data_IF_923634467560
#
_entry.id   IF_923634467560
#
_cell.length_a   1.000
_cell.length_b   1.000
_cell.length_c   1.000
_cell.angle_alpha   90.00
_cell.angle_beta   90.00
_cell.angle_gamma   90.00
#
_symmetry.space_group_name_H-M   'P 1'
#
loop_
_entity.id
_entity.type
_entity.pdbx_description
1 polymer ?
2 non-polymer ?
3 non-polymer ?
4 non-polymer ?
5 non-polymer ?
6 water ?
#
# COMPACT_ATOMS: atom_id res chain seq x y z
N UNK A 1 3.92 -3.38 -29.76
CA UNK A 1 2.89 -2.56 -29.12
C UNK A 1 1.50 -3.01 -29.57
N UNK A 2 0.66 -3.39 -28.62
CA UNK A 2 -0.68 -3.84 -28.96
C UNK A 2 -1.72 -2.80 -28.59
N UNK A 3 -2.68 -2.60 -29.49
CA UNK A 3 -3.76 -1.66 -29.26
C UNK A 3 -4.86 -2.24 -28.38
N UNK A 4 -5.21 -1.52 -27.32
CA UNK A 4 -6.22 -1.96 -26.37
C UNK A 4 -7.43 -1.04 -26.43
N UNK A 5 -8.60 -1.62 -26.73
CA UNK A 5 -9.83 -0.86 -26.87
C UNK A 5 -10.84 -1.26 -25.81
N UNK A 6 -11.62 -0.29 -25.33
CA UNK A 6 -12.72 -0.59 -24.43
C UNK A 6 -13.78 0.50 -24.50
N UNK A 7 -15.05 0.09 -24.59
CA UNK A 7 -16.15 1.04 -24.50
C UNK A 7 -16.20 1.71 -23.14
N UNK A 8 -15.53 1.13 -22.16
CA UNK A 8 -15.56 1.63 -20.79
C UNK A 8 -14.46 2.66 -20.53
N UNK A 9 -13.64 2.93 -21.53
CA UNK A 9 -12.53 3.87 -21.37
C UNK A 9 -12.66 5.08 -22.30
N UNK A 10 -12.00 6.17 -21.93
CA UNK A 10 -12.13 7.42 -22.64
C UNK A 10 -11.49 7.36 -24.03
N UNK A 11 -10.39 6.63 -24.12
CA UNK A 11 -9.75 6.39 -25.41
C UNK A 11 -8.96 5.08 -25.36
N UNK A 12 -8.60 4.59 -26.53
CA UNK A 12 -7.81 3.38 -26.61
C UNK A 12 -6.37 3.70 -26.26
N UNK A 13 -5.57 2.66 -26.04
CA UNK A 13 -4.20 2.87 -25.65
C UNK A 13 -3.31 1.73 -26.13
N UNK A 14 -2.00 1.98 -26.13
CA UNK A 14 -1.03 0.98 -26.53
C UNK A 14 -0.45 0.30 -25.31
N UNK A 15 -0.21 -1.00 -25.42
CA UNK A 15 0.44 -1.75 -24.36
C UNK A 15 1.67 -2.44 -24.93
N UNK A 16 2.81 -2.19 -24.30
CA UNK A 16 4.04 -2.87 -24.64
C UNK A 16 3.94 -4.33 -24.18
N UNK A 17 4.70 -5.21 -24.82
CA UNK A 17 4.69 -6.63 -24.49
C UNK A 17 5.12 -6.90 -23.06
N UNK A 18 5.88 -5.98 -22.46
CA UNK A 18 6.36 -6.18 -21.09
C UNK A 18 5.47 -5.59 -20.00
N UNK A 19 4.44 -4.83 -20.37
CA UNK A 19 3.54 -4.27 -19.38
C UNK A 19 2.26 -5.09 -19.19
N UNK A 20 1.73 -5.04 -17.98
CA UNK A 20 0.37 -5.52 -17.73
C UNK A 20 -0.63 -4.52 -18.32
N UNK A 21 -1.87 -4.95 -18.52
CA UNK A 21 -2.89 -4.05 -19.04
C UNK A 21 -3.11 -2.87 -18.10
N UNK A 22 -3.05 -3.12 -16.79
CA UNK A 22 -3.26 -2.04 -15.83
C UNK A 22 -2.14 -1.01 -15.95
N UNK A 23 -0.89 -1.48 -15.94
CA UNK A 23 0.25 -0.56 -16.06
C UNK A 23 0.15 0.27 -17.34
N UNK A 24 -0.14 -0.40 -18.44
CA UNK A 24 -0.24 0.28 -19.72
C UNK A 24 -1.34 1.34 -19.69
N UNK A 25 -2.49 1.02 -19.10
CA UNK A 25 -3.58 1.99 -19.05
C UNK A 25 -3.19 3.23 -18.22
N UNK A 26 -2.53 2.99 -17.09
CA UNK A 26 -2.14 4.09 -16.21
C UNK A 26 -1.06 4.97 -16.87
N UNK A 27 -0.13 4.34 -17.59
CA UNK A 27 0.89 5.12 -18.31
C UNK A 27 0.28 5.91 -19.47
N UNK A 28 -0.87 5.45 -19.97
CA UNK A 28 -1.58 6.10 -21.07
C UNK A 28 -2.48 7.21 -20.56
N UNK A 29 -2.35 7.53 -19.27
CA UNK A 29 -3.10 8.63 -18.66
C UNK A 29 -4.61 8.38 -18.69
N UNK A 30 -5.00 7.15 -18.36
CA UNK A 30 -6.40 6.80 -18.20
C UNK A 30 -6.73 6.48 -16.74
N UNK A 31 -7.94 6.82 -16.33
CA UNK A 31 -8.45 6.34 -15.06
C UNK A 31 -8.76 4.86 -15.27
N UNK A 32 -8.35 4.02 -14.32
CA UNK A 32 -8.61 2.60 -14.41
C UNK A 32 -8.81 2.10 -12.98
N UNK A 33 -9.85 1.29 -12.74
CA UNK A 33 -10.07 0.81 -11.37
C UNK A 33 -8.99 -0.17 -10.94
N UNK A 34 -8.42 0.09 -9.76
CA UNK A 34 -7.45 -0.83 -9.16
C UNK A 34 -7.23 -0.45 -7.72
N UNK A 35 -6.58 -1.32 -6.96
CA UNK A 35 -6.13 -0.93 -5.62
C UNK A 35 -4.72 -1.40 -5.35
N UNK A 36 -4.50 -2.72 -5.46
CA UNK A 36 -3.30 -3.35 -4.93
C UNK A 36 -2.16 -3.59 -5.93
N UNK A 37 -2.49 -3.60 -7.23
CA UNK A 37 -1.57 -3.97 -8.31
C UNK A 37 -0.84 -5.29 -8.06
N UNK A 38 -1.47 -6.19 -7.31
CA UNK A 38 -0.79 -7.37 -6.79
C UNK A 38 -1.63 -8.64 -6.83
N UNK A 39 -2.76 -8.60 -7.53
CA UNK A 39 -3.56 -9.80 -7.75
C UNK A 39 -4.51 -10.22 -6.63
N UNK A 40 -4.64 -9.40 -5.60
CA UNK A 40 -5.44 -9.78 -4.44
C UNK A 40 -6.81 -9.16 -4.27
N UNK A 41 -6.98 -7.91 -4.71
CA UNK A 41 -8.20 -7.18 -4.39
C UNK A 41 -9.36 -7.36 -5.38
N UNK A 42 -9.03 -7.67 -6.64
CA UNK A 42 -10.04 -7.87 -7.66
C UNK A 42 -10.57 -6.62 -8.35
N UNK A 43 -10.11 -5.45 -7.94
CA UNK A 43 -10.70 -4.20 -8.42
C UNK A 43 -10.49 -3.96 -9.92
N UNK A 44 -9.36 -4.44 -10.43
CA UNK A 44 -8.95 -4.23 -11.82
C UNK A 44 -9.51 -5.25 -12.81
N UNK A 45 -10.50 -6.02 -12.38
CA UNK A 45 -11.02 -7.12 -13.19
C UNK A 45 -11.54 -6.66 -14.54
N UNK A 46 -11.27 -7.45 -15.57
CA UNK A 46 -11.76 -7.15 -16.91
C UNK A 46 -12.38 -8.40 -17.50
N UNK A 47 -13.22 -8.22 -18.50
CA UNK A 47 -13.65 -9.34 -19.34
C UNK A 47 -13.00 -9.19 -20.71
N UNK A 48 -12.36 -10.26 -21.19
CA UNK A 48 -11.73 -10.24 -22.50
C UNK A 48 -12.77 -10.51 -23.58
N UNK A 49 -12.93 -9.56 -24.50
CA UNK A 49 -13.95 -9.70 -25.54
C UNK A 49 -13.36 -10.15 -26.86
N UNK A 50 -12.23 -9.58 -27.23
CA UNK A 50 -11.54 -9.94 -28.46
C UNK A 50 -10.05 -9.95 -28.19
N UNK A 51 -9.34 -10.91 -28.76
CA UNK A 51 -7.89 -10.96 -28.63
C UNK A 51 -7.37 -12.03 -27.70
N UNK A 52 -6.04 -12.08 -27.59
CA UNK A 52 -5.37 -13.10 -26.77
C UNK A 52 -4.53 -12.44 -25.69
N UNK A 53 -4.50 -13.07 -24.52
CA UNK A 53 -3.71 -12.56 -23.41
C UNK A 53 -2.91 -13.66 -22.73
N UNK A 54 -1.92 -13.23 -21.96
CA UNK A 54 -1.18 -14.11 -21.08
C UNK A 54 -1.57 -13.82 -19.63
N UNK A 55 -2.00 -14.84 -18.91
CA UNK A 55 -2.31 -14.68 -17.50
C UNK A 55 -1.05 -14.84 -16.65
N UNK A 56 -0.63 -13.74 -16.03
CA UNK A 56 0.59 -13.71 -15.23
C UNK A 56 0.50 -14.55 -13.97
N UNK A 57 -0.71 -14.75 -13.48
CA UNK A 57 -0.89 -15.45 -12.21
C UNK A 57 -2.26 -16.09 -12.15
N UNK A 58 -2.41 -17.28 -12.78
CA UNK A 58 -3.68 -18.00 -12.82
C UNK A 58 -4.29 -18.23 -11.44
N UNK A 59 -3.46 -18.39 -10.41
CA UNK A 59 -3.97 -18.66 -9.07
C UNK A 59 -4.08 -17.39 -8.22
N UNK A 60 -4.13 -16.23 -8.87
CA UNK A 60 -4.32 -14.96 -8.16
C UNK A 60 -5.63 -15.02 -7.38
N UNK A 61 -5.58 -14.72 -6.08
CA UNK A 61 -6.81 -14.89 -5.30
C UNK A 61 -7.86 -13.80 -5.57
N UNK A 62 -7.51 -12.74 -6.28
CA UNK A 62 -8.46 -11.68 -6.56
C UNK A 62 -9.59 -12.05 -7.51
N UNK A 63 -9.46 -13.21 -8.15
CA UNK A 63 -10.43 -13.71 -9.13
C UNK A 63 -10.98 -15.07 -8.69
N UNK A 64 -12.29 -15.23 -8.70
CA UNK A 64 -12.87 -16.53 -8.38
C UNK A 64 -12.72 -17.45 -9.58
N UNK A 65 -12.65 -18.75 -9.33
CA UNK A 65 -12.46 -19.71 -10.41
C UNK A 65 -13.54 -19.57 -11.47
N UNK A 66 -14.77 -19.34 -11.04
CA UNK A 66 -15.89 -19.18 -11.96
C UNK A 66 -15.68 -18.00 -12.92
N UNK A 67 -15.10 -16.93 -12.40
CA UNK A 67 -14.85 -15.74 -13.21
C UNK A 67 -13.82 -16.02 -14.31
N UNK A 68 -12.79 -16.78 -13.98
CA UNK A 68 -11.80 -17.21 -14.96
C UNK A 68 -12.45 -17.96 -16.12
N UNK A 69 -13.42 -18.81 -15.79
CA UNK A 69 -14.13 -19.56 -16.81
C UNK A 69 -15.01 -18.67 -17.70
N UNK A 70 -15.30 -17.47 -17.21
CA UNK A 70 -16.13 -16.53 -17.96
C UNK A 70 -15.29 -15.45 -18.66
N UNK A 71 -14.06 -15.83 -19.03
CA UNK A 71 -13.15 -14.96 -19.79
C UNK A 71 -12.74 -13.70 -19.05
N UNK A 72 -12.73 -13.76 -17.73
CA UNK A 72 -12.26 -12.63 -16.95
C UNK A 72 -10.80 -12.81 -16.55
N UNK A 73 -10.15 -11.68 -16.35
CA UNK A 73 -8.75 -11.60 -15.95
C UNK A 73 -8.60 -10.43 -15.01
N UNK A 74 -7.49 -10.39 -14.29
CA UNK A 74 -7.12 -9.20 -13.54
C UNK A 74 -6.21 -8.36 -14.44
N UNK A 75 -6.56 -7.10 -14.68
CA UNK A 75 -5.71 -6.26 -15.52
C UNK A 75 -4.27 -6.15 -14.99
N UNK A 76 -4.09 -6.24 -13.66
CA UNK A 76 -2.75 -6.17 -13.08
C UNK A 76 -1.98 -7.50 -13.22
N UNK A 77 -2.66 -8.54 -13.68
CA UNK A 77 -2.03 -9.85 -13.86
C UNK A 77 -2.28 -10.36 -15.27
N UNK A 78 -2.35 -9.44 -16.22
CA UNK A 78 -2.72 -9.77 -17.60
C UNK A 78 -1.82 -9.02 -18.58
N UNK A 79 -1.17 -9.73 -19.50
CA UNK A 79 -0.40 -9.05 -20.56
C UNK A 79 -0.97 -9.40 -21.93
N UNK A 80 -1.03 -8.40 -22.82
CA UNK A 80 -1.61 -8.66 -24.15
C UNK A 80 -0.69 -9.47 -25.06
N UNK A 81 -1.26 -10.35 -25.87
CA UNK A 81 -0.52 -11.08 -26.90
C UNK A 81 -0.98 -10.67 -28.30
N UNK A 82 -1.93 -9.75 -28.35
CA UNK A 82 -2.52 -9.26 -29.60
C UNK A 82 -3.28 -7.98 -29.28
N UNK A 83 -3.79 -7.30 -30.30
CA UNK A 83 -4.74 -6.21 -30.05
C UNK A 83 -5.92 -6.79 -29.29
N UNK A 84 -6.50 -5.99 -28.39
CA UNK A 84 -7.56 -6.48 -27.52
C UNK A 84 -8.77 -5.57 -27.53
N UNK A 85 -9.94 -6.17 -27.26
CA UNK A 85 -11.11 -5.41 -26.86
C UNK A 85 -11.48 -5.96 -25.50
N UNK A 86 -11.65 -5.07 -24.52
CA UNK A 86 -11.95 -5.51 -23.18
C UNK A 86 -13.14 -4.77 -22.59
N UNK A 87 -13.77 -5.40 -21.60
CA UNK A 87 -14.76 -4.76 -20.78
C UNK A 87 -14.16 -4.55 -19.40
N UNK A 88 -14.26 -3.34 -18.89
CA UNK A 88 -13.79 -3.03 -17.54
C UNK A 88 -14.95 -3.17 -16.57
N UNK A 89 -14.85 -4.10 -15.63
CA UNK A 89 -16.01 -4.49 -14.83
C UNK A 89 -16.41 -3.44 -13.82
N UNK A 90 -15.44 -2.91 -13.08
CA UNK A 90 -15.75 -1.99 -12.00
C UNK A 90 -15.61 -0.53 -12.36
N UNK A 91 -16.37 0.31 -11.65
CA UNK A 91 -16.24 1.76 -11.76
C UNK A 91 -14.96 2.23 -11.09
N UNK A 92 -14.23 3.12 -11.77
CA UNK A 92 -12.98 3.61 -11.23
C UNK A 92 -13.22 4.65 -10.13
N UNK A 93 -12.55 4.48 -9.00
CA UNK A 93 -12.78 5.34 -7.86
C UNK A 93 -11.54 6.14 -7.51
N UNK A 94 -11.11 7.01 -8.42
CA UNK A 94 -9.97 7.84 -8.16
C UNK A 94 -8.87 7.71 -9.19
N UNK A 95 -8.07 8.77 -9.30
CA UNK A 95 -6.94 8.81 -10.21
C UNK A 95 -5.75 9.41 -9.49
N UNK A 96 -4.57 8.82 -9.67
CA UNK A 96 -3.36 9.31 -9.01
C UNK A 96 -2.85 10.57 -9.68
N UNK A 97 -2.17 11.42 -8.92
CA UNK A 97 -1.61 12.64 -9.49
C UNK A 97 -0.36 12.35 -10.35
N UNK A 98 0.53 11.49 -9.84
CA UNK A 98 1.73 11.09 -10.58
C UNK A 98 1.52 9.71 -11.18
N UNK A 99 1.80 9.56 -12.50
CA UNK A 99 1.67 8.25 -13.15
C UNK A 99 2.85 7.32 -12.86
N UNK A 100 2.64 6.01 -12.99
CA UNK A 100 3.74 5.08 -12.70
C UNK A 100 4.78 5.11 -13.80
N UNK A 101 6.04 5.04 -13.39
CA UNK A 101 7.18 5.01 -14.32
C UNK A 101 8.20 3.99 -13.83
N UNK A 102 8.89 3.36 -14.78
CA UNK A 102 9.99 2.45 -14.46
C UNK A 102 11.29 3.23 -14.29
N UNK A 103 12.03 2.93 -13.22
CA UNK A 103 13.34 3.55 -13.01
C UNK A 103 14.21 2.70 -12.11
N UNK A 104 15.53 2.89 -12.23
CA UNK A 104 16.50 2.17 -11.41
C UNK A 104 16.78 2.92 -10.12
N UNK A 105 17.24 2.18 -9.11
CA UNK A 105 17.67 2.79 -7.86
C UNK A 105 18.94 2.10 -7.37
N UNK A 106 19.70 2.83 -6.57
CA UNK A 106 20.82 2.27 -5.82
C UNK A 106 20.40 2.13 -4.36
N UNK A 107 20.77 1.02 -3.73
CA UNK A 107 20.50 0.85 -2.31
C UNK A 107 21.61 1.55 -1.54
N UNK A 108 21.27 2.60 -0.79
CA UNK A 108 22.31 3.35 -0.09
C UNK A 108 22.41 2.94 1.36
N UNK A 109 21.35 2.37 1.92
CA UNK A 109 21.45 1.82 3.27
C UNK A 109 20.39 0.79 3.59
N UNK A 110 20.76 -0.12 4.49
CA UNK A 110 19.85 -1.09 5.05
C UNK A 110 20.06 -1.05 6.55
N UNK A 111 18.96 -0.98 7.30
CA UNK A 111 19.02 -0.85 8.75
C UNK A 111 17.91 -1.66 9.40
N UNK A 112 18.26 -2.59 10.28
CA UNK A 112 17.24 -3.39 10.95
C UNK A 112 16.62 -2.61 12.11
N UNK A 113 15.30 -2.55 12.10
CA UNK A 113 14.51 -1.88 13.13
C UNK A 113 14.17 -2.86 14.23
N UNK A 114 14.08 -4.12 13.84
CA UNK A 114 13.83 -5.24 14.73
C UNK A 114 14.30 -6.49 14.00
N UNK A 115 14.10 -7.66 14.59
CA UNK A 115 14.53 -8.89 13.95
C UNK A 115 13.88 -9.07 12.59
N UNK A 116 12.62 -8.69 12.49
CA UNK A 116 11.85 -8.94 11.26
C UNK A 116 11.54 -7.71 10.43
N UNK A 117 11.84 -6.52 10.95
CA UNK A 117 11.50 -5.30 10.23
C UNK A 117 12.76 -4.49 9.95
N UNK A 118 12.91 -4.02 8.72
CA UNK A 118 14.11 -3.28 8.34
C UNK A 118 13.76 -2.14 7.38
N UNK A 119 14.65 -1.16 7.35
CA UNK A 119 14.48 0.02 6.54
C UNK A 119 15.49 0.00 5.41
N UNK A 120 15.01 0.20 4.18
CA UNK A 120 15.90 0.39 3.03
C UNK A 120 15.82 1.84 2.59
N UNK A 121 16.96 2.45 2.31
CA UNK A 121 16.95 3.76 1.67
C UNK A 121 17.51 3.61 0.27
N UNK A 122 16.76 4.11 -0.71
CA UNK A 122 17.09 3.99 -2.12
C UNK A 122 17.33 5.36 -2.75
N UNK A 123 18.18 5.40 -3.76
CA UNK A 123 18.44 6.64 -4.49
C UNK A 123 18.24 6.43 -5.98
N UNK A 124 17.39 7.25 -6.58
CA UNK A 124 17.16 7.25 -8.02
C UNK A 124 18.04 8.31 -8.68
N UNK A 125 18.03 8.34 -10.01
CA UNK A 125 18.83 9.31 -10.73
C UNK A 125 18.03 10.57 -11.07
N UNK A 126 16.78 10.59 -10.64
CA UNK A 126 15.93 11.76 -10.80
C UNK A 126 14.96 11.75 -9.63
N UNK A 127 14.16 12.80 -9.48
CA UNK A 127 13.33 12.91 -8.28
C UNK A 127 12.33 11.75 -8.18
N UNK A 128 12.12 11.28 -6.96
CA UNK A 128 11.14 10.23 -6.69
C UNK A 128 9.86 10.91 -6.22
N UNK A 129 8.82 10.80 -7.05
CA UNK A 129 7.56 11.47 -6.79
C UNK A 129 6.45 10.46 -6.50
N UNK A 130 5.51 10.86 -5.66
CA UNK A 130 4.38 10.03 -5.26
C UNK A 130 3.48 10.87 -4.37
N UNK A 131 2.30 10.35 -4.08
CA UNK A 131 1.46 10.89 -3.03
C UNK A 131 1.64 9.98 -1.82
N UNK A 132 1.95 10.55 -0.64
CA UNK A 132 2.09 9.74 0.57
C UNK A 132 0.92 8.78 0.70
N UNK A 133 1.23 7.49 0.88
CA UNK A 133 0.24 6.42 0.88
C UNK A 133 0.44 5.48 -0.31
N UNK A 134 1.12 5.98 -1.33
CA UNK A 134 1.41 5.15 -2.51
C UNK A 134 2.58 4.19 -2.33
N UNK A 135 2.73 3.29 -3.29
CA UNK A 135 3.74 2.26 -3.22
C UNK A 135 4.46 2.12 -4.56
N UNK A 136 5.57 1.39 -4.54
CA UNK A 136 6.37 1.12 -5.74
C UNK A 136 6.53 -0.37 -5.87
N UNK A 137 6.52 -0.86 -7.11
CA UNK A 137 6.81 -2.26 -7.37
C UNK A 137 8.32 -2.44 -7.43
N UNK A 138 8.83 -3.30 -6.57
CA UNK A 138 10.26 -3.58 -6.44
C UNK A 138 10.54 -4.98 -6.98
N UNK A 139 11.37 -5.09 -8.00
CA UNK A 139 11.70 -6.41 -8.54
C UNK A 139 12.99 -6.96 -7.98
N UNK A 140 12.95 -8.23 -7.59
CA UNK A 140 14.17 -8.96 -7.31
C UNK A 140 14.25 -10.10 -8.30
N UNK A 141 15.20 -10.03 -9.24
CA UNK A 141 15.34 -11.05 -10.31
C UNK A 141 15.37 -12.47 -9.79
N UNK A 142 14.67 -13.35 -10.51
CA UNK A 142 14.54 -14.77 -10.21
C UNK A 142 13.70 -15.06 -8.97
N UNK A 143 13.24 -14.02 -8.28
CA UNK A 143 12.40 -14.26 -7.11
C UNK A 143 10.98 -13.70 -7.27
N UNK A 144 10.87 -12.42 -7.60
CA UNK A 144 9.56 -11.84 -7.83
C UNK A 144 9.53 -10.33 -7.72
N UNK A 145 8.36 -9.77 -7.96
CA UNK A 145 8.13 -8.33 -7.83
C UNK A 145 7.03 -8.11 -6.81
N UNK A 146 7.22 -7.16 -5.90
CA UNK A 146 6.26 -6.89 -4.83
C UNK A 146 6.12 -5.40 -4.60
N UNK A 147 4.93 -5.02 -4.13
CA UNK A 147 4.66 -3.63 -3.74
C UNK A 147 5.29 -3.31 -2.39
N UNK A 148 5.94 -2.14 -2.29
CA UNK A 148 6.39 -1.61 -1.00
C UNK A 148 6.08 -0.13 -0.94
N UNK A 149 5.53 0.31 0.19
CA UNK A 149 5.04 1.68 0.33
C UNK A 149 6.17 2.68 0.55
N UNK A 150 6.05 3.88 -0.02
CA UNK A 150 6.98 4.93 0.36
C UNK A 150 6.81 5.19 1.87
N UNK A 151 7.92 5.29 2.58
CA UNK A 151 7.88 5.50 4.03
C UNK A 151 8.43 6.87 4.39
N UNK A 152 8.70 7.68 3.38
CA UNK A 152 9.21 9.04 3.53
C UNK A 152 8.26 10.08 2.94
N UNK A 153 8.30 11.31 3.47
CA UNK A 153 7.67 12.39 2.69
C UNK A 153 8.45 12.56 1.38
N UNK A 154 7.80 13.06 0.33
CA UNK A 154 8.48 13.26 -0.95
C UNK A 154 9.71 14.16 -0.77
N UNK A 155 10.85 13.74 -1.32
CA UNK A 155 12.15 14.39 -1.05
C UNK A 155 13.22 14.03 -2.08
N UNK A 156 13.42 14.91 -3.05
CA UNK A 156 14.48 14.74 -4.03
C UNK A 156 14.48 13.38 -4.72
N UNK A 157 15.65 12.73 -4.71
CA UNK A 157 15.83 11.49 -5.44
C UNK A 157 15.77 10.28 -4.52
N UNK A 158 15.24 10.48 -3.32
CA UNK A 158 15.28 9.46 -2.29
C UNK A 158 13.98 8.68 -2.14
N UNK A 159 14.10 7.46 -1.64
CA UNK A 159 12.94 6.66 -1.29
C UNK A 159 13.28 5.78 -0.11
N UNK A 160 12.41 5.80 0.89
CA UNK A 160 12.58 4.92 2.05
C UNK A 160 11.52 3.85 2.01
N UNK A 161 11.93 2.60 2.24
CA UNK A 161 10.99 1.47 2.39
C UNK A 161 11.14 0.89 3.79
N UNK A 162 10.02 0.43 4.34
CA UNK A 162 10.06 -0.32 5.60
C UNK A 162 9.40 -1.66 5.32
N UNK A 163 10.19 -2.71 5.48
CA UNK A 163 9.82 -4.04 5.02
C UNK A 163 9.83 -5.03 6.17
N UNK A 164 8.80 -5.88 6.22
CA UNK A 164 8.80 -6.98 7.16
C UNK A 164 9.20 -8.27 6.43
N UNK A 165 10.17 -8.97 6.99
CA UNK A 165 10.62 -10.23 6.44
C UNK A 165 9.61 -11.31 6.77
N UNK A 166 8.77 -11.64 5.80
CA UNK A 166 7.70 -12.62 5.96
C UNK A 166 8.28 -14.02 5.94
N UNK A 167 7.95 -14.85 6.95
CA UNK A 167 8.42 -16.24 6.99
C UNK A 167 8.20 -16.97 5.67
N UNK A 168 9.25 -17.53 5.11
CA UNK A 168 9.21 -18.25 3.84
C UNK A 168 8.81 -17.39 2.64
N UNK A 169 8.82 -16.07 2.83
CA UNK A 169 8.51 -15.14 1.75
C UNK A 169 9.71 -14.90 0.86
N UNK A 170 9.54 -15.03 -0.44
CA UNK A 170 10.66 -14.96 -1.37
C UNK A 170 11.34 -13.60 -1.41
N UNK A 171 10.57 -12.57 -1.71
CA UNK A 171 11.15 -11.26 -1.97
C UNK A 171 11.54 -10.51 -0.70
N UNK A 172 10.67 -10.52 0.32
CA UNK A 172 10.98 -9.76 1.53
C UNK A 172 12.20 -10.34 2.25
N UNK A 173 12.33 -11.67 2.27
CA UNK A 173 13.48 -12.28 2.91
C UNK A 173 14.77 -12.04 2.13
N UNK A 174 14.66 -11.99 0.80
CA UNK A 174 15.82 -11.64 -0.01
C UNK A 174 16.25 -10.20 0.24
N UNK A 175 15.29 -9.29 0.34
CA UNK A 175 15.60 -7.90 0.67
C UNK A 175 16.23 -7.80 2.06
N UNK A 176 15.78 -8.63 2.98
CA UNK A 176 16.33 -8.63 4.33
C UNK A 176 17.76 -9.16 4.37
N UNK A 177 18.00 -10.27 3.69
CA UNK A 177 19.21 -11.03 3.96
C UNK A 177 20.30 -10.89 2.92
N UNK A 178 19.94 -10.44 1.73
CA UNK A 178 20.94 -10.29 0.68
C UNK A 178 21.48 -8.88 0.64
N UNK A 179 22.70 -8.76 0.15
CA UNK A 179 23.28 -7.46 -0.11
C UNK A 179 23.13 -7.12 -1.58
N UNK A 180 22.14 -6.28 -1.87
CA UNK A 180 21.76 -5.98 -3.23
C UNK A 180 22.08 -4.51 -3.51
N UNK A 181 22.85 -4.26 -4.55
CA UNK A 181 23.32 -2.90 -4.80
C UNK A 181 22.30 -2.04 -5.55
N UNK A 182 21.53 -2.66 -6.43
CA UNK A 182 20.58 -1.93 -7.26
C UNK A 182 19.21 -2.63 -7.33
N UNK A 183 18.15 -1.84 -7.41
CA UNK A 183 16.79 -2.36 -7.53
C UNK A 183 16.03 -1.62 -8.61
N UNK A 184 15.34 -2.38 -9.46
CA UNK A 184 14.51 -1.80 -10.51
C UNK A 184 13.12 -1.62 -9.95
N UNK A 185 12.61 -0.39 -10.07
CA UNK A 185 11.31 -0.05 -9.53
C UNK A 185 10.33 0.36 -10.62
N UNK A 186 9.05 0.27 -10.29
CA UNK A 186 7.98 0.79 -11.13
C UNK A 186 6.95 1.44 -10.23
N UNK A 187 6.74 2.75 -10.39
CA UNK A 187 5.74 3.45 -9.63
C UNK A 187 5.82 4.96 -9.81
N UNK A 188 5.03 5.70 -9.02
CA UNK A 188 4.18 5.18 -7.95
C UNK A 188 2.88 4.55 -8.45
N UNK A 189 2.32 3.69 -7.60
CA UNK A 189 0.99 3.15 -7.76
C UNK A 189 0.21 3.39 -6.48
N UNK A 190 -1.12 3.40 -6.59
CA UNK A 190 -1.97 3.39 -5.42
C UNK A 190 -2.91 4.57 -5.35
N UNK A 191 -4.08 4.32 -4.78
CA UNK A 191 -5.13 5.31 -4.70
C UNK A 191 -5.50 5.66 -3.27
N UNK A 192 -4.85 5.01 -2.30
CA UNK A 192 -5.14 5.28 -0.90
C UNK A 192 -4.12 6.27 -0.36
N UNK A 193 -4.44 7.55 -0.42
CA UNK A 193 -3.43 8.57 -0.15
C UNK A 193 -3.87 9.64 0.84
N UNK A 194 -2.88 10.34 1.39
CA UNK A 194 -3.10 11.40 2.35
C UNK A 194 -3.96 12.49 1.75
N UNK A 195 -5.01 12.85 2.48
CA UNK A 195 -5.92 13.91 2.08
C UNK A 195 -6.21 14.82 3.28
N UNK A 196 -6.18 16.13 3.07
CA UNK A 196 -6.57 17.05 4.13
C UNK A 196 -7.63 18.02 3.65
N UNK A 197 -8.76 18.02 4.35
CA UNK A 197 -9.91 18.83 3.96
C UNK A 197 -10.68 19.32 5.18
N UNK A 198 -11.89 18.81 5.37
CA UNK A 198 -12.77 19.24 6.46
C UNK A 198 -12.82 18.27 7.63
N UNK A 199 -11.92 17.29 7.65
CA UNK A 199 -11.90 16.33 8.75
C UNK A 199 -11.51 17.02 10.06
N UNK A 200 -12.00 16.50 11.17
CA UNK A 200 -11.69 17.08 12.48
C UNK A 200 -10.27 16.78 12.91
N UNK A 201 -9.73 15.67 12.38
CA UNK A 201 -8.46 15.12 12.82
C UNK A 201 -8.12 13.96 11.93
N UNK A 202 -6.89 13.45 12.05
CA UNK A 202 -6.48 12.31 11.24
C UNK A 202 -6.14 11.14 12.15
N UNK A 203 -6.62 9.96 11.77
CA UNK A 203 -6.39 8.74 12.52
C UNK A 203 -5.77 7.69 11.61
N UNK A 204 -4.63 7.17 12.02
CA UNK A 204 -3.88 6.20 11.25
C UNK A 204 -3.81 4.91 12.05
N UNK A 205 -4.20 3.80 11.42
CA UNK A 205 -4.34 2.54 12.11
C UNK A 205 -3.61 1.46 11.32
N UNK A 206 -2.61 0.83 11.93
CA UNK A 206 -1.86 -0.19 11.22
C UNK A 206 -1.26 -1.23 12.14
N UNK A 207 -0.75 -2.30 11.54
CA UNK A 207 -0.01 -3.31 12.25
C UNK A 207 1.12 -3.80 11.38
N UNK A 208 2.21 -4.26 11.98
CA UNK A 208 3.34 -4.80 11.24
C UNK A 208 3.89 -3.86 10.19
N UNK A 209 4.02 -4.37 8.96
CA UNK A 209 4.60 -3.58 7.88
C UNK A 209 3.68 -2.43 7.44
N UNK A 210 2.44 -2.45 7.92
CA UNK A 210 1.48 -1.39 7.62
C UNK A 210 1.96 -0.04 8.11
N UNK A 211 2.97 -0.04 8.97
CA UNK A 211 3.52 1.21 9.46
C UNK A 211 4.09 2.07 8.33
N UNK A 212 4.58 1.44 7.26
CA UNK A 212 5.34 2.17 6.23
C UNK A 212 4.59 3.35 5.59
N UNK A 213 3.39 3.12 5.01
CA UNK A 213 2.73 4.31 4.45
C UNK A 213 2.30 5.31 5.53
N UNK A 214 2.04 4.83 6.74
CA UNK A 214 1.68 5.73 7.84
C UNK A 214 2.81 6.72 8.12
N UNK A 215 4.05 6.24 8.07
CA UNK A 215 5.20 7.10 8.34
C UNK A 215 5.30 8.19 7.27
N UNK A 216 5.07 7.83 6.01
CA UNK A 216 5.10 8.85 4.96
C UNK A 216 4.01 9.88 5.17
N UNK A 217 2.80 9.41 5.47
CA UNK A 217 1.68 10.33 5.61
C UNK A 217 1.77 11.19 6.87
N UNK A 218 2.06 10.58 8.02
CA UNK A 218 2.18 11.35 9.26
C UNK A 218 3.36 12.34 9.17
N UNK A 219 4.50 11.90 8.66
CA UNK A 219 5.65 12.80 8.63
C UNK A 219 5.47 13.92 7.60
N UNK A 220 4.63 13.67 6.60
CA UNK A 220 4.25 14.72 5.66
C UNK A 220 3.40 15.76 6.36
N UNK A 221 2.41 15.29 7.13
CA UNK A 221 1.56 16.18 7.92
C UNK A 221 2.39 17.03 8.87
N UNK A 222 3.37 16.41 9.54
CA UNK A 222 4.23 17.15 10.46
C UNK A 222 5.04 18.22 9.72
N UNK A 223 5.63 17.85 8.60
CA UNK A 223 6.42 18.78 7.80
C UNK A 223 5.57 19.93 7.29
N UNK A 224 4.33 19.64 6.96
CA UNK A 224 3.45 20.64 6.36
C UNK A 224 2.66 21.44 7.39
N UNK A 225 2.98 21.23 8.67
CA UNK A 225 2.43 22.06 9.73
C UNK A 225 0.98 21.80 10.09
N UNK A 226 0.53 20.57 9.86
CA UNK A 226 -0.82 20.16 10.25
C UNK A 226 -1.03 20.41 11.74
N UNK A 227 -2.16 21.04 12.07
CA UNK A 227 -2.41 21.48 13.44
C UNK A 227 -3.50 20.68 14.15
N UNK A 228 -4.32 19.97 13.38
CA UNK A 228 -5.38 19.15 13.97
C UNK A 228 -4.78 17.91 14.59
N UNK A 229 -5.51 17.24 15.49
CA UNK A 229 -4.95 16.05 16.12
C UNK A 229 -4.59 14.97 15.11
N UNK A 230 -3.47 14.28 15.38
CA UNK A 230 -3.08 13.09 14.65
C UNK A 230 -2.93 11.96 15.66
N UNK A 231 -3.70 10.89 15.47
CA UNK A 231 -3.61 9.74 16.37
C UNK A 231 -3.22 8.52 15.58
N UNK A 232 -2.17 7.85 16.03
CA UNK A 232 -1.72 6.63 15.38
C UNK A 232 -1.96 5.46 16.32
N UNK A 233 -2.74 4.49 15.86
CA UNK A 233 -2.86 3.21 16.56
C UNK A 233 -1.99 2.22 15.83
N UNK A 234 -1.00 1.65 16.52
CA UNK A 234 -0.09 0.70 15.89
C UNK A 234 0.01 -0.58 16.72
N UNK A 235 -0.24 -1.71 16.08
CA UNK A 235 -0.22 -2.98 16.78
C UNK A 235 0.83 -3.93 16.25
N UNK A 236 1.36 -4.77 17.14
CA UNK A 236 2.28 -5.83 16.76
C UNK A 236 2.35 -6.89 17.85
N UNK A 237 2.74 -8.11 17.48
CA UNK A 237 3.01 -9.16 18.45
C UNK A 237 4.43 -9.06 18.96
N UNK A 238 5.26 -8.29 18.24
CA UNK A 238 6.66 -8.13 18.57
C UNK A 238 6.91 -6.76 19.18
N UNK A 239 7.19 -6.71 20.47
CA UNK A 239 7.31 -5.42 21.13
C UNK A 239 8.50 -4.64 20.59
N UNK A 240 9.47 -5.33 20.00
CA UNK A 240 10.61 -4.65 19.37
C UNK A 240 10.14 -3.76 18.21
N UNK A 241 9.01 -4.10 17.60
CA UNK A 241 8.50 -3.29 16.50
C UNK A 241 7.73 -2.08 17.02
N UNK A 242 7.10 -2.23 18.17
CA UNK A 242 6.43 -1.11 18.83
C UNK A 242 7.47 -0.09 19.24
N UNK A 243 8.59 -0.58 19.77
CA UNK A 243 9.68 0.30 20.15
C UNK A 243 10.25 0.99 18.91
N UNK A 244 10.38 0.25 17.81
CA UNK A 244 10.87 0.84 16.57
C UNK A 244 9.92 1.93 16.08
N UNK A 245 8.60 1.71 16.23
CA UNK A 245 7.61 2.69 15.80
C UNK A 245 7.81 4.04 16.49
N UNK A 246 8.24 4.00 17.75
CA UNK A 246 8.46 5.22 18.51
C UNK A 246 9.52 6.13 17.86
N UNK A 247 10.44 5.53 17.11
CA UNK A 247 11.53 6.28 16.50
C UNK A 247 11.27 6.67 15.04
N UNK A 248 10.27 6.04 14.43
CA UNK A 248 10.03 6.19 13.00
C UNK A 248 9.23 7.45 12.70
N UNK A 249 8.25 7.72 13.53
CA UNK A 249 7.45 8.93 13.38
C UNK A 249 8.23 10.13 13.87
N UNK A 250 8.07 11.26 13.18
CA UNK A 250 8.64 12.50 13.64
C UNK A 250 7.90 12.97 14.87
N UNK A 251 8.30 14.13 15.39
CA UNK A 251 7.66 14.62 16.60
C UNK A 251 6.88 15.91 16.35
N UNK A 252 5.68 15.98 16.94
CA UNK A 252 4.90 17.21 16.94
C UNK A 252 3.92 17.13 18.10
N UNK A 253 3.58 18.28 18.67
CA UNK A 253 2.76 18.30 19.88
C UNK A 253 1.41 17.63 19.68
N UNK A 254 0.85 17.74 18.47
CA UNK A 254 -0.49 17.22 18.24
C UNK A 254 -0.51 15.76 17.79
N UNK A 255 0.65 15.10 17.83
CA UNK A 255 0.73 13.69 17.43
C UNK A 255 0.75 12.78 18.66
N UNK A 256 -0.12 11.78 18.66
CA UNK A 256 -0.15 10.77 19.71
C UNK A 256 0.02 9.40 19.11
N UNK A 257 1.04 8.67 19.57
CA UNK A 257 1.24 7.29 19.13
C UNK A 257 0.74 6.33 20.20
N UNK A 258 -0.23 5.49 19.83
CA UNK A 258 -0.75 4.49 20.74
C UNK A 258 -0.36 3.10 20.27
N UNK A 259 0.75 2.61 20.80
CA UNK A 259 1.21 1.25 20.55
C UNK A 259 0.41 0.24 21.34
N UNK A 260 0.00 -0.84 20.67
CA UNK A 260 -0.80 -1.89 21.29
C UNK A 260 -0.09 -3.21 21.07
N UNK A 261 0.20 -3.92 22.15
CA UNK A 261 0.98 -5.15 22.10
C UNK A 261 0.14 -6.40 22.26
N UNK A 262 0.22 -7.31 21.30
CA UNK A 262 -0.38 -8.63 21.46
C UNK A 262 0.68 -9.67 21.84
N UNK A 263 1.84 -9.20 22.29
CA UNK A 263 2.94 -10.09 22.66
C UNK A 263 2.60 -11.00 23.84
N UNK A 264 3.23 -12.18 23.87
CA UNK A 264 3.01 -13.14 24.94
C UNK A 264 3.65 -12.70 26.26
N UNK A 265 4.93 -12.31 26.20
CA UNK A 265 5.65 -11.88 27.40
C UNK A 265 5.92 -10.36 27.32
N UNK A 266 5.98 -9.70 28.47
CA UNK A 266 6.27 -8.29 28.51
C UNK A 266 7.74 -7.97 28.22
N UNK A 267 7.96 -7.18 27.17
CA UNK A 267 9.31 -6.82 26.75
C UNK A 267 9.58 -5.32 26.87
N UNK A 268 10.71 -4.89 26.33
CA UNK A 268 11.02 -3.47 26.11
C UNK A 268 11.06 -2.58 27.38
N UNK A 269 10.64 -3.13 28.52
CA UNK A 269 10.58 -2.38 29.78
C UNK A 269 9.67 -1.14 29.67
N UNK A 270 8.71 -1.21 28.77
CA UNK A 270 7.70 -0.15 28.63
C UNK A 270 6.33 -0.79 28.38
N UNK A 271 5.49 -0.81 29.41
CA UNK A 271 4.20 -1.45 29.32
C UNK A 271 3.28 -0.74 28.32
N UNK A 272 2.71 -1.52 27.40
CA UNK A 272 1.75 -1.01 26.44
C UNK A 272 0.36 -1.54 26.79
N UNK A 273 -0.69 -0.88 26.28
CA UNK A 273 -2.01 -1.54 26.31
C UNK A 273 -1.90 -2.89 25.59
N UNK A 274 -2.53 -3.93 26.13
CA UNK A 274 -2.37 -5.25 25.56
C UNK A 274 -3.60 -5.68 24.75
N UNK A 275 -3.37 -6.55 23.78
CA UNK A 275 -4.42 -7.02 22.91
C UNK A 275 -4.22 -6.53 21.48
N UNK A 276 -5.33 -6.21 20.82
CA UNK A 276 -5.33 -5.82 19.42
C UNK A 276 -5.92 -4.43 19.26
N UNK A 277 -5.52 -3.74 18.18
CA UNK A 277 -5.91 -2.36 17.97
C UNK A 277 -7.44 -2.17 17.99
N UNK A 278 -8.17 -3.12 17.41
CA UNK A 278 -9.64 -3.00 17.35
C UNK A 278 -10.28 -3.10 18.74
N UNK A 279 -9.50 -3.58 19.71
CA UNK A 279 -9.96 -3.68 21.10
C UNK A 279 -9.70 -2.40 21.88
N UNK A 280 -8.74 -1.62 21.40
CA UNK A 280 -8.31 -0.41 22.10
C UNK A 280 -9.00 0.84 21.56
N UNK A 281 -9.21 0.87 20.24
CA UNK A 281 -9.85 2.02 19.61
C UNK A 281 -11.21 2.42 20.21
N UNK A 282 -12.08 1.46 20.61
CA UNK A 282 -13.40 1.88 21.13
C UNK A 282 -13.37 2.94 22.24
N UNK A 283 -12.40 2.88 23.14
CA UNK A 283 -12.39 3.84 24.24
C UNK A 283 -11.93 5.23 23.80
N UNK A 284 -11.51 5.35 22.54
CA UNK A 284 -11.15 6.65 21.94
C UNK A 284 -12.20 7.18 20.98
N UNK A 285 -13.16 6.34 20.60
CA UNK A 285 -14.04 6.67 19.47
C UNK A 285 -14.87 7.92 19.67
N UNK A 286 -15.33 8.14 20.91
CA UNK A 286 -16.07 9.36 21.24
C UNK A 286 -15.29 10.61 20.86
N UNK A 287 -13.98 10.57 21.10
CA UNK A 287 -13.13 11.70 20.79
C UNK A 287 -12.68 11.78 19.34
N UNK A 288 -13.03 10.78 18.54
CA UNK A 288 -12.58 10.73 17.15
C UNK A 288 -13.67 11.07 16.14
N UNK A 289 -14.80 11.57 16.64
CA UNK A 289 -15.91 11.98 15.78
C UNK A 289 -15.44 12.89 14.65
N UNK A 290 -15.78 12.54 13.41
CA UNK A 290 -15.43 13.35 12.26
C UNK A 290 -14.03 13.14 11.70
N UNK A 291 -13.29 12.17 12.26
CA UNK A 291 -11.93 11.92 11.80
C UNK A 291 -11.88 11.40 10.37
N UNK A 292 -10.72 11.60 9.73
CA UNK A 292 -10.37 10.83 8.55
C UNK A 292 -9.57 9.63 9.03
N UNK A 293 -9.93 8.43 8.57
CA UNK A 293 -9.29 7.20 9.02
C UNK A 293 -8.47 6.58 7.91
N UNK A 294 -7.26 6.15 8.24
CA UNK A 294 -6.41 5.44 7.27
C UNK A 294 -6.07 4.09 7.85
N UNK A 295 -6.46 3.02 7.15
CA UNK A 295 -6.27 1.66 7.63
C UNK A 295 -5.26 0.97 6.73
N UNK A 296 -4.12 0.57 7.30
CA UNK A 296 -2.99 0.08 6.50
C UNK A 296 -2.42 -1.26 6.99
N UNK A 297 -2.15 -2.18 6.06
CA UNK A 297 -1.47 -3.40 6.42
C UNK A 297 -2.29 -4.67 6.29
N UNK A 298 -2.34 -5.45 7.37
CA UNK A 298 -2.77 -6.85 7.40
C UNK A 298 -4.28 -7.05 7.46
N UNK A 299 -4.76 -8.11 6.81
CA UNK A 299 -6.20 -8.41 6.63
C UNK A 299 -6.99 -8.56 7.92
N UNK A 300 -6.42 -9.23 8.91
CA UNK A 300 -7.14 -9.48 10.16
C UNK A 300 -7.48 -8.17 10.85
N UNK A 301 -6.53 -7.23 10.82
CA UNK A 301 -6.73 -5.94 11.46
C UNK A 301 -7.67 -5.03 10.67
N UNK A 302 -7.48 -4.99 9.35
CA UNK A 302 -8.31 -4.12 8.52
C UNK A 302 -9.76 -4.60 8.59
N UNK A 303 -9.96 -5.91 8.54
CA UNK A 303 -11.29 -6.49 8.70
C UNK A 303 -11.96 -6.14 10.04
N UNK A 304 -11.22 -6.34 11.13
CA UNK A 304 -11.74 -6.05 12.47
C UNK A 304 -12.04 -4.58 12.67
N UNK A 305 -11.13 -3.72 12.19
CA UNK A 305 -11.29 -2.29 12.38
C UNK A 305 -12.39 -1.73 11.47
N UNK A 306 -12.52 -2.30 10.26
CA UNK A 306 -13.58 -1.88 9.36
C UNK A 306 -14.96 -2.10 9.98
N UNK A 307 -15.17 -3.27 10.57
CA UNK A 307 -16.40 -3.60 11.28
C UNK A 307 -16.65 -2.62 12.43
N UNK A 308 -15.60 -2.39 13.21
CA UNK A 308 -15.68 -1.45 14.32
C UNK A 308 -16.16 -0.08 13.86
N UNK A 309 -15.60 0.40 12.76
CA UNK A 309 -15.87 1.76 12.32
C UNK A 309 -17.23 1.91 11.63
N UNK A 310 -17.54 0.97 10.72
CA UNK A 310 -18.72 1.11 9.86
C UNK A 310 -19.97 0.43 10.41
N UNK A 311 -19.79 -0.61 11.20
CA UNK A 311 -20.92 -1.34 11.76
C UNK A 311 -21.22 -0.91 13.19
N UNK A 312 -20.21 -0.98 14.06
CA UNK A 312 -20.42 -0.69 15.46
C UNK A 312 -20.47 0.82 15.71
N UNK A 313 -19.80 1.59 14.86
CA UNK A 313 -19.96 3.03 14.86
C UNK A 313 -20.54 3.45 13.52
N UNK A 314 -20.72 4.75 13.29
CA UNK A 314 -21.40 5.15 12.07
C UNK A 314 -20.48 5.91 11.12
N UNK A 315 -19.23 5.47 11.06
CA UNK A 315 -18.27 6.11 10.17
C UNK A 315 -18.64 5.79 8.73
N UNK A 316 -18.84 6.85 7.92
CA UNK A 316 -19.19 6.65 6.51
C UNK A 316 -18.02 6.09 5.73
N UNK A 317 -18.32 5.34 4.68
CA UNK A 317 -17.32 4.79 3.78
C UNK A 317 -16.34 5.83 3.29
N UNK A 318 -16.85 7.03 3.00
CA UNK A 318 -16.07 8.11 2.42
C UNK A 318 -14.97 8.65 3.34
N UNK A 319 -15.07 8.38 4.63
CA UNK A 319 -14.08 8.87 5.59
C UNK A 319 -12.99 7.86 5.88
N UNK A 320 -13.00 6.73 5.18
CA UNK A 320 -12.06 5.66 5.46
C UNK A 320 -11.22 5.31 4.24
N UNK A 321 -9.91 5.20 4.46
CA UNK A 321 -8.99 4.85 3.40
C UNK A 321 -8.39 3.50 3.67
N UNK A 322 -8.59 2.58 2.74
CA UNK A 322 -8.13 1.21 2.89
C UNK A 322 -6.85 0.99 2.09
N UNK A 323 -5.82 0.50 2.77
CA UNK A 323 -4.57 0.14 2.10
C UNK A 323 -4.23 -1.29 2.48
N UNK A 324 -4.87 -2.24 1.79
CA UNK A 324 -4.71 -3.67 2.09
C UNK A 324 -3.46 -4.24 1.44
N UNK A 325 -2.61 -4.90 2.23
CA UNK A 325 -1.37 -5.49 1.71
C UNK A 325 -1.54 -6.93 1.19
N UNK A 326 -2.60 -7.61 1.60
CA UNK A 326 -2.83 -8.99 1.17
C UNK A 326 -1.62 -9.89 1.48
X LIG B 1 -5.82 -5.60 -7.02
X LIG B 1 -5.49 -6.08 -9.67
X LIG B 1 -6.16 -7.48 -8.14
X LIG B 1 -5.40 -4.14 -8.64
X LIG C 1 5.59 -14.46 -0.67
X LIG C 1 4.62 -15.27 0.24
X LIG C 1 6.62 -15.37 -1.32
X LIG C 1 4.77 -13.68 -1.75
X LIG C 1 3.91 -12.61 -1.27
X LIG C 1 2.48 -12.76 -1.90
X LIG C 1 2.58 -12.79 -3.20
X LIG C 1 1.90 -14.11 -1.48
X LIG C 1 0.58 -14.01 -1.15
X LIG C 1 2.06 -14.99 -2.75
X LIG C 1 1.02 -16.06 -2.76
X LIG C 1 1.85 -14.13 -3.66
X LIG C 1 2.33 -14.57 -4.94
X LIG C 1 2.68 -15.82 -5.30
X LIG C 1 3.05 -15.79 -6.61
X LIG C 1 2.91 -14.51 -7.06
X LIG C 1 3.14 -13.92 -8.29
X LIG C 1 3.61 -14.47 -9.53
X LIG C 1 2.91 -12.62 -8.45
X LIG C 1 2.46 -11.86 -7.43
X LIG C 1 2.23 -12.44 -6.20
X LIG C 1 2.46 -13.75 -6.03
X LIG C 1 5.21 -5.18 2.63
X LIG C 1 6.17 -4.52 3.44
X LIG C 1 6.94 -5.18 4.09
X LIG C 1 6.22 -3.06 3.48
X LIG C 1 5.31 -2.27 2.74
X LIG C 1 5.36 -1.05 2.74
X LIG C 1 4.33 -2.97 1.91
X LIG C 1 3.39 -2.23 1.12
X LIG C 1 2.42 -2.93 0.34
X LIG C 1 1.47 -2.21 -0.41
X LIG C 1 0.54 -2.93 -1.19
X LIG C 1 -0.38 -2.01 -1.93
X LIG C 1 0.54 -4.31 -1.21
X LIG C 1 -0.52 -5.03 -2.10
X LIG C 1 1.47 -5.03 -0.46
X LIG C 1 2.40 -4.33 0.30
X LIG C 1 3.37 -5.11 1.11
X LIG C 1 4.30 -4.42 1.87
X LIG C 1 3.39 -6.58 1.07
X LIG C 1 4.48 -6.97 0.00
X LIG C 1 4.12 -6.51 -1.29
X LIG C 1 4.75 -8.49 -0.08
X LIG C 1 3.55 -9.17 -0.30
X LIG C 1 5.42 -9.00 1.20
X LIG C 1 6.67 -8.41 1.33
X LIG C 1 5.62 -10.51 1.14
X LIG C 1 6.24 -10.89 -0.15
X LIG C 1 7.18 -12.16 -0.18
X LIG C 1 7.66 -12.33 -1.55
X LIG C 1 8.28 -12.00 0.82
X LIG C 1 6.32 -13.34 0.27
X LIG D 1 -5.45 6.15 -31.73
X LIG E 1 -5.49 10.72 -22.23
X LIG F 1 -12.63 -8.42 18.92
X LIG G 1 0.70 16.95 -6.26
X LIG G 1 1.21 15.70 -6.76
X LIG G 1 1.87 17.66 -5.57
X LIG G 1 1.31 18.82 -4.67
X LIG G 1 0.88 19.87 -5.48
X LIG G 1 2.85 18.22 -6.66
X LIG G 1 3.50 17.13 -7.28
X LIG G 1 2.58 16.66 -4.74
X LIG G 1 1.64 16.14 -3.74
X LIG G 1 1.80 14.63 -3.65
X LIG G 1 2.53 14.12 -4.80
X LIG G 1 3.71 17.24 -4.11
X LIG G 1 4.86 16.20 -4.05
X LIG G 1 4.94 15.45 -5.27
X LIG H 1 19.73 -11.26 10.58
X LIG H 1 18.71 -11.76 11.46
X LIG H 1 20.97 -10.85 11.42
X LIG H 1 22.05 -10.17 10.50
X LIG H 1 21.47 -9.53 9.38
X LIG H 1 21.64 -12.14 12.01
X LIG H 1 20.93 -12.64 13.12
X LIG H 1 20.54 -9.95 12.54
X LIG H 1 19.70 -8.86 12.05
X LIG H 1 18.56 -8.53 13.03
X LIG H 1 17.84 -9.73 13.41
X LIG H 1 21.68 -9.45 13.23
X LIG H 1 21.48 -9.59 14.76
X LIG H 1 20.39 -10.48 15.05
X LIG I 1 -11.59 -15.20 -3.02
X LIG I 1 -12.30 -15.32 -1.78
X LIG I 1 -12.41 -14.40 -4.06
X LIG I 1 -13.86 -15.00 -4.15
X LIG I 1 -14.10 -15.80 -3.02
X LIG I 1 -11.83 -14.61 -5.48
X LIG I 1 -10.71 -15.48 -5.39
X LIG I 1 -12.51 -12.94 -3.72
X LIG I 1 -12.71 -12.09 -4.89
X LIG I 1 -14.00 -11.29 -4.72
X LIG I 1 -15.14 -12.19 -4.67
X LIG I 1 -11.49 -12.46 -2.86
X LIG I 1 -12.16 -12.03 -1.53
X LIG I 1 -13.57 -12.29 -1.61
X LIG J 1 3.13 15.44 -6.17
#
# INVERSE_FOLDING_TARGET
SFNIQSDDLLHHFEADSNDTLLSAALRAELVFPYECNSGGCGACKIELLEGEVSNLWPDAPGLAARELRKNRFLACQCKPLSDLKIKVINRAEGRASHPPKRFSTRVVSKRFLSDEMFELRLEAEQKVVFSPGQYFMVDVPELGTRAYSAANPVDGNTLTLIVKAVPNGKVSCALANETIETLQLDGPYGLSVLKTADETQSVFIAGGSGIAPMVSMVNTLIAQGYEKPITVFYGSRLEAELEAAETLFGWKENLKLINVSSSVVGNSESSYPTGYVHEIIPEYMEGLLGAEFYLCGPPQMINSVQKLLMIENKVPFEAIHFDRFF
FES FE1 FE2 S1 S2
FAD PA O1A O2A O5B C5B C4B O4B C3B O3B C2B O2B C1B N9A C8A N7A C5A C6A N6A N1A C2A N3A C4A N1 C2 O2 N3 C4 O4 C4X N5 C5X C6 C7 C7M C8 C8M C9 C9A N10 C10 C1' C2' O2' C3' O3' C4' O4' C5' O5' P O1P O2P O3P
NI NI
NI NI
NI NI
BTB C1 O1 C2 C3 O3 C4 O4 N C5 C6 O6 C7 C8 O8
BTB C1 O1 C2 C3 O3 C4 O4 N C5 C6 O6 C7 C8 O8
BTB C1 O1 C2 C3 O3 C4 O4 N C5 C6 O6 C7 C8 O8
NI NI
#
